data_IF_095726157047
#
_entry.id   IF_095726157047
#
_cell.length_a   1.000
_cell.length_b   1.000
_cell.length_c   1.000
_cell.angle_alpha   90.00
_cell.angle_beta   90.00
_cell.angle_gamma   90.00
#
_symmetry.space_group_name_H-M   'P 1'
#
loop_
_entity.id
_entity.type
_entity.pdbx_description
1 polymer ?
#
# COMPACT_ATOMS: atom_id res chain seq x y z
N UNK A 1 8.86 -2.48 -33.13
CA UNK A 1 9.01 -1.95 -32.35
C UNK A 1 9.17 -2.29 -31.77
N UNK A 2 8.49 -2.27 -31.50
CA UNK A 2 8.68 -1.89 -31.03
C UNK A 2 8.31 -2.37 -30.07
N UNK A 3 7.84 -2.18 -30.60
CA UNK A 3 6.70 -1.85 -29.89
C UNK A 3 6.55 -2.57 -28.59
N UNK A 4 6.49 -2.98 -28.17
CA UNK A 4 6.23 -2.71 -26.62
C UNK A 4 6.46 -2.74 -26.22
N UNK A 5 6.68 -1.99 -26.03
CA UNK A 5 7.10 -1.64 -24.96
C UNK A 5 6.14 -1.27 -24.15
N UNK A 6 5.87 -0.43 -25.28
CA UNK A 6 4.65 0.60 -24.62
C UNK A 6 3.64 0.68 -23.88
N UNK A 7 3.02 -0.39 -24.04
CA UNK A 7 2.16 -1.07 -22.97
C UNK A 7 2.62 -0.90 -21.49
N UNK A 8 3.88 -1.52 -21.12
CA UNK A 8 4.30 -1.54 -20.01
C UNK A 8 4.58 -0.21 -19.84
N UNK A 9 4.50 0.90 -20.09
CA UNK A 9 4.68 2.29 -19.85
C UNK A 9 3.67 2.51 -18.80
N UNK A 10 1.98 2.31 -19.72
CA UNK A 10 1.26 1.96 -18.80
C UNK A 10 0.90 1.52 -17.11
N UNK A 11 2.04 0.69 -16.95
CA UNK A 11 1.59 0.08 -15.73
C UNK A 11 2.94 0.46 -14.79
N UNK A 12 3.52 1.25 -15.16
CA UNK A 12 4.49 2.08 -14.43
C UNK A 12 4.40 3.37 -13.72
N UNK A 13 2.81 3.72 -13.59
CA UNK A 13 2.47 4.56 -12.77
C UNK A 13 2.11 3.90 -11.63
N UNK A 14 2.24 2.79 -11.58
CA UNK A 14 1.93 1.70 -10.12
C UNK A 14 2.63 1.23 -9.43
N UNK A 15 3.44 2.53 -9.16
CA UNK A 15 4.27 1.63 -7.93
C UNK A 15 5.05 2.82 -7.36
N UNK A 16 6.26 2.51 -6.35
CA UNK A 16 6.32 4.08 -4.89
C UNK A 16 7.68 3.24 -5.66
N UNK A 17 8.75 4.36 -5.63
CA UNK A 17 9.98 4.54 -5.90
C UNK A 17 10.62 5.83 -5.39
N UNK A 18 9.97 6.50 -4.24
CA UNK A 18 10.21 7.33 -3.40
C UNK A 18 11.90 7.52 -2.77
N UNK A 19 12.56 6.36 -2.94
CA UNK A 19 13.79 5.83 -2.14
C UNK A 19 14.33 5.49 -3.15
N UNK A 20 13.70 4.73 -4.31
CA UNK A 20 14.99 4.27 -4.86
C UNK A 20 14.25 2.61 -5.14
N UNK A 21 13.14 2.16 -4.55
CA UNK A 21 12.65 0.53 -4.16
C UNK A 21 12.06 0.14 -5.05
N UNK A 22 11.44 1.07 -5.94
CA UNK A 22 10.79 0.37 -7.29
C UNK A 22 9.66 -0.47 -6.80
N UNK A 23 8.91 -0.35 -5.81
CA UNK A 23 7.86 -1.53 -5.36
C UNK A 23 6.55 -1.63 -6.04
N UNK A 24 6.45 -2.46 -6.91
CA UNK A 24 5.01 -2.64 -7.40
C UNK A 24 3.95 -3.63 -6.88
N UNK A 25 2.73 -2.89 -7.61
CA UNK A 25 1.38 -3.45 -7.32
C UNK A 25 1.60 -5.20 -7.10
N UNK A 26 1.77 -5.56 -7.76
CA UNK A 26 2.00 -7.09 -7.78
C UNK A 26 2.61 -7.70 -6.14
N UNK A 27 4.09 -7.06 -6.15
CA UNK A 27 4.78 -7.24 -4.84
C UNK A 27 3.94 -7.08 -3.39
N UNK A 28 3.37 -5.60 -3.24
CA UNK A 28 2.03 -5.33 -2.54
C UNK A 28 0.88 -6.04 -2.36
N UNK A 29 0.46 -6.52 -3.45
CA UNK A 29 -1.12 -7.28 -2.81
C UNK A 29 -0.18 -9.02 -2.04
N UNK A 30 0.78 -9.05 -3.10
CA UNK A 30 1.49 -10.36 -2.54
C UNK A 30 1.37 -10.86 -1.15
N UNK A 31 2.31 -9.65 -0.90
CA UNK A 31 2.51 -9.48 0.33
C UNK A 31 1.40 -9.20 1.70
N UNK A 32 0.69 -8.50 1.56
CA UNK A 32 -0.62 -8.60 2.28
C UNK A 32 -1.36 -9.99 2.10
N UNK A 33 -1.91 -10.55 0.70
CA UNK A 33 -2.21 -11.54 0.86
C UNK A 33 -1.64 -13.24 1.37
N UNK A 34 -0.51 -13.05 1.72
CA UNK A 34 0.39 -13.97 2.04
C UNK A 34 0.30 -13.98 3.82
N UNK A 35 0.07 -12.57 4.46
CA UNK A 35 -0.07 -12.26 5.58
C UNK A 35 -1.48 -12.49 6.20
N UNK A 36 -2.47 -12.10 4.99
CA UNK A 36 -3.85 -12.70 5.44
C UNK A 36 -4.00 -13.71 5.28
N UNK A 37 -3.78 -14.48 4.55
CA UNK A 37 -3.93 -16.08 4.80
C UNK A 37 -3.62 -16.60 6.17
N UNK A 38 -2.95 -15.90 6.10
CA UNK A 38 -2.07 -16.83 7.23
C UNK A 38 -2.69 -16.57 8.74
N UNK A 39 -3.27 -14.98 8.77
CA UNK A 39 -3.87 -14.93 10.00
C UNK A 39 -5.38 -14.95 9.87
N UNK A 40 -5.74 -15.51 8.73
CA UNK A 40 -7.50 -15.83 8.11
C UNK A 40 -8.12 -14.39 8.37
N UNK A 41 -7.51 -13.64 7.79
CA UNK A 41 -7.72 -12.45 7.63
C UNK A 41 -8.37 -11.94 6.15
N UNK A 42 -9.34 -11.56 6.46
CA UNK A 42 -10.27 -10.94 4.58
C UNK A 42 -10.12 -9.70 5.09
N UNK A 43 -9.66 -8.98 3.59
CA UNK A 43 -9.51 -8.21 3.23
C UNK A 43 -10.76 -7.47 1.95
N UNK A 44 -10.85 -6.22 2.20
CA UNK A 44 -12.14 -5.47 1.44
C UNK A 44 -11.42 -4.90 0.01
N UNK A 45 -10.34 -3.81 0.63
CA UNK A 45 -9.33 -3.28 -0.20
C UNK A 45 -8.29 -2.35 0.39
N UNK A 46 -7.49 -1.78 -0.34
CA UNK A 46 -6.63 -1.37 0.09
C UNK A 46 -5.83 -0.30 -0.48
N UNK A 47 -4.89 0.58 -0.51
CA UNK A 47 -4.07 1.13 -1.10
C UNK A 47 -2.47 1.47 -0.44
N UNK A 48 -1.46 2.03 -0.94
CA UNK A 48 -0.10 2.43 -0.42
C UNK A 48 0.01 3.64 -0.72
N UNK A 49 0.73 4.51 -0.11
CA UNK A 49 1.57 5.48 -0.26
C UNK A 49 2.72 5.62 0.50
N UNK A 50 3.44 6.50 0.09
CA UNK A 50 4.97 7.05 0.83
C UNK A 50 4.66 8.03 1.89
N UNK A 51 4.92 7.73 2.97
CA UNK A 51 5.46 8.81 3.81
C UNK A 51 6.61 9.54 4.16
N UNK A 52 6.55 10.57 3.10
CA UNK A 52 8.12 11.06 3.28
C UNK A 52 8.34 12.31 4.62
N UNK A 53 9.34 12.07 5.37
CA UNK A 53 9.75 12.94 6.83
C UNK A 53 10.70 13.47 6.67
N UNK A 54 10.93 14.51 6.51
CA UNK A 54 12.16 15.89 6.73
C UNK A 54 12.88 15.65 7.50
N UNK A 55 12.32 14.42 8.59
CA UNK A 55 13.76 13.73 9.22
C UNK A 55 14.44 12.67 8.86
N UNK A 56 16.15 11.96 9.03
CA UNK A 56 16.22 10.88 8.27
C UNK A 56 15.87 9.63 8.97
N UNK A 57 15.35 8.64 8.38
CA UNK A 57 15.21 7.55 8.53
C UNK A 57 13.81 7.31 8.95
N UNK A 58 12.78 8.32 9.29
CA UNK A 58 11.97 8.60 9.84
C UNK A 58 10.14 8.54 8.91
N UNK A 59 10.84 7.83 7.59
CA UNK A 59 9.90 7.45 6.79
C UNK A 59 9.50 6.46 6.27
N UNK A 60 8.49 6.34 5.45
CA UNK A 60 7.61 4.75 5.35
C UNK A 60 6.69 4.56 4.34
N UNK A 61 6.43 3.36 4.23
CA UNK A 61 5.33 3.19 3.48
C UNK A 61 3.85 3.18 4.23
N UNK A 62 3.04 4.02 4.12
CA UNK A 62 1.83 3.85 4.82
C UNK A 62 0.50 3.17 4.07
N UNK A 63 0.14 2.20 4.73
CA UNK A 63 -1.11 0.88 4.21
C UNK A 63 -2.40 1.66 4.27
N UNK A 64 -3.27 1.86 4.06
CA UNK A 64 -4.92 2.08 3.79
C UNK A 64 -5.46 0.60 3.74
N UNK A 65 -6.20 -0.15 4.80
CA UNK A 65 -6.78 -1.02 4.54
C UNK A 65 -8.10 -1.02 5.20
N UNK A 66 -8.78 -1.85 4.46
CA UNK A 66 -10.39 -1.89 4.86
C UNK A 66 -10.38 -3.45 4.80
N UNK A 67 -10.52 -3.69 6.11
CA UNK A 67 -10.03 -5.49 6.78
C UNK A 67 -12.00 -5.97 6.91
N UNK A 68 -12.69 -6.71 6.50
CA UNK A 68 -13.75 -7.49 6.66
C UNK A 68 -13.84 -7.65 8.11
N UNK A 69 -12.84 -8.38 8.59
CA UNK A 69 -12.55 -8.92 9.80
C UNK A 69 -11.19 -8.26 10.19
N UNK A 70 -11.09 -7.63 11.22
CA UNK A 70 -9.55 -6.85 11.56
C UNK A 70 -8.36 -7.91 12.17
N UNK A 71 -7.30 -7.76 11.85
CA UNK A 71 -6.08 -8.94 12.77
C UNK A 71 -6.68 -8.69 14.31
N UNK A 72 -6.08 -9.47 15.34
CA UNK A 72 -5.90 -8.92 16.34
C UNK A 72 -4.89 -8.65 16.87
N UNK A 73 -3.92 -8.22 16.49
CA UNK A 73 -3.15 -7.75 16.60
C UNK A 73 -2.15 -6.83 15.55
N UNK A 74 -2.30 -6.02 15.40
CA UNK A 74 -2.68 -4.89 13.97
C UNK A 74 -1.32 -4.88 13.74
N UNK A 75 0.05 -4.51 14.91
CA UNK A 75 1.21 -4.32 14.85
C UNK A 75 1.96 -5.24 14.47
N UNK A 76 1.68 -6.74 14.92
CA UNK A 76 2.11 -7.87 14.16
C UNK A 76 1.66 -8.13 12.83
N UNK A 77 1.04 -8.15 12.31
CA UNK A 77 0.04 -8.18 11.16
C UNK A 77 1.03 -7.23 10.09
N UNK A 78 1.06 -6.20 10.52
CA UNK A 78 1.97 -5.34 9.46
C UNK A 78 3.65 -5.59 10.02
N UNK A 79 3.97 -6.27 10.78
CA UNK A 79 5.79 -6.51 10.67
C UNK A 79 5.35 -7.79 9.93
N UNK A 80 4.54 -8.87 10.07
CA UNK A 80 4.28 -10.01 8.72
C UNK A 80 4.02 -9.47 7.53
N UNK A 81 3.35 -8.56 7.04
CA UNK A 81 3.04 -7.70 5.89
C UNK A 81 4.80 -7.36 5.37
N UNK A 82 5.54 -6.51 6.41
CA UNK A 82 6.32 -5.74 6.17
C UNK A 82 7.70 -6.88 5.45
N UNK A 83 7.88 -8.38 6.56
CA UNK A 83 8.80 -9.15 6.27
C UNK A 83 8.70 -10.01 4.92
N UNK A 84 7.45 -9.72 4.56
CA UNK A 84 6.87 -10.91 3.49
C UNK A 84 7.32 -9.86 1.87
N UNK A 85 7.25 -8.16 2.50
CA UNK A 85 7.18 -6.94 1.18
C UNK A 85 8.79 -7.64 0.99
N UNK A 86 9.64 -7.36 2.11
CA UNK A 86 11.09 -7.51 2.20
C UNK A 86 11.83 -8.68 1.39
N UNK A 87 10.90 -10.22 1.30
CA UNK A 87 11.38 -11.24 0.64
C UNK A 87 11.06 -10.81 -0.79
N UNK A 88 10.24 -10.24 -1.25
CA UNK A 88 9.95 -10.26 -2.47
C UNK A 88 10.47 -8.77 -3.14
N UNK A 89 11.18 -7.88 -2.23
CA UNK A 89 11.45 -6.75 -3.00
C UNK A 89 13.01 -6.12 -2.37
N UNK A 90 14.07 -6.80 -3.10
CA UNK A 90 15.50 -6.24 -2.41
C UNK A 90 15.86 -5.03 -2.58
N UNK A 91 15.42 -4.04 -2.65
CA UNK A 91 15.53 -2.72 -2.59
C UNK A 91 14.98 -2.09 -1.48
N UNK A 92 13.65 -2.44 -1.37
CA UNK A 92 12.75 -2.33 -0.03
C UNK A 92 13.61 -2.68 1.26
N UNK A 93 14.12 -4.47 1.08
CA UNK A 93 14.59 -4.73 2.18
C UNK A 93 15.63 -4.34 2.65
N UNK A 94 16.51 -3.46 1.28
CA UNK A 94 18.04 -2.45 2.02
C UNK A 94 18.03 -1.24 2.49
N UNK A 95 16.89 -1.23 1.70
CA UNK A 95 16.45 0.74 2.87
C UNK A 95 15.86 0.27 3.94
N UNK A 96 14.96 -0.71 4.05
CA UNK A 96 14.51 -0.97 6.05
C UNK A 96 15.83 -1.31 6.63
N UNK A 97 17.02 -2.58 6.49
CA UNK A 97 18.24 -2.42 6.71
C UNK A 97 18.74 -1.30 7.00
N UNK A 98 19.16 -0.56 5.88
CA UNK A 98 20.12 0.77 6.43
C UNK A 98 19.53 1.81 7.03
N UNK A 99 18.49 1.46 7.61
CA UNK A 99 17.24 2.45 8.20
C UNK A 99 16.99 3.80 7.38
N UNK A 100 16.91 3.47 6.46
CA UNK A 100 16.31 4.90 5.33
C UNK A 100 14.98 4.80 4.71
N UNK A 101 14.09 3.36 5.29
CA UNK A 101 12.44 3.53 5.76
C UNK A 101 12.81 2.66 7.18
N UNK A 102 11.43 3.08 7.48
CA UNK A 102 11.00 2.14 8.72
C UNK A 102 9.99 1.29 8.43
N UNK A 103 9.72 0.22 9.29
CA UNK A 103 8.61 -0.78 8.74
C UNK A 103 7.59 0.17 8.16
N UNK A 104 6.92 -0.87 7.48
CA UNK A 104 5.29 0.15 7.36
C UNK A 104 4.68 0.01 8.10
N UNK A 105 3.57 0.99 8.29
CA UNK A 105 2.21 1.23 8.68
C UNK A 105 1.10 0.92 8.29
N UNK A 106 0.08 0.43 8.91
CA UNK A 106 -1.15 0.13 8.31
C UNK A 106 -1.74 0.95 9.14
N UNK A 107 -3.06 1.65 8.47
CA UNK A 107 -4.09 2.76 8.93
C UNK A 107 -5.03 1.88 8.59
N UNK A 108 -5.71 1.36 9.41
CA UNK A 108 -7.39 0.82 9.13
C UNK A 108 -8.07 1.72 8.54
N UNK A 109 -8.90 1.70 7.58
CA UNK A 109 -10.09 2.09 6.68
C UNK A 109 -11.16 1.59 7.50
N UNK A 110 -12.62 2.60 7.81
CA UNK A 110 -13.62 1.93 8.09
C UNK A 110 -14.24 1.03 7.67
N UNK A 111 -15.33 0.43 7.67
CA UNK A 111 -15.96 -0.56 7.32
C UNK A 111 -17.05 0.56 6.17
N UNK A 112 -16.47 0.02 4.95
CA UNK A 112 -17.49 0.78 3.69
C UNK A 112 -16.47 2.23 3.35
N UNK A 113 -15.65 2.09 3.95
CA UNK A 113 -14.30 3.76 3.54
C UNK A 113 -14.47 3.71 2.40
N UNK A 114 -13.72 2.76 1.62
CA UNK A 114 -12.82 3.22 0.54
C UNK A 114 -14.39 3.05 -0.57
N UNK A 115 -15.58 2.59 -0.18
CA UNK A 115 -16.80 2.78 -1.33
C UNK A 115 -17.02 4.30 -0.96
N UNK A 116 -17.05 4.78 0.66
CA UNK A 116 -17.19 6.38 0.62
C UNK A 116 -16.46 6.97 -0.18
N UNK A 117 -15.41 6.81 -0.56
CA UNK A 117 -13.99 7.61 -0.44
C UNK A 117 -14.33 7.71 -1.97
N UNK A 118 -14.88 6.60 -2.63
CA UNK A 118 -14.91 6.60 -4.35
C UNK A 118 -16.53 7.49 -4.54
N UNK A 119 -16.80 7.19 -3.90
CA UNK A 119 -18.43 8.47 -4.08
C UNK A 119 -18.11 9.74 -4.16
N UNK A 120 -17.17 10.13 -3.05
CA UNK A 120 -16.56 11.62 -2.59
C UNK A 120 -15.80 12.38 -3.82
N UNK A 121 -15.28 11.32 -4.42
CA UNK A 121 -14.45 11.75 -5.74
C UNK A 121 -15.37 11.42 -7.11
N UNK A 122 -16.09 11.09 -7.16
CA UNK A 122 -17.04 11.03 -8.16
C UNK A 122 -16.40 9.64 -9.19
N UNK A 123 -16.00 8.77 -8.52
CA UNK A 123 -15.38 7.91 -9.17
C UNK A 123 -16.45 5.90 -8.59
N UNK A 124 -16.91 5.80 -7.98
CA UNK A 124 -18.44 4.81 -7.83
C UNK A 124 -18.40 4.41 -9.38
N UNK A 125 -18.18 2.82 -8.98
CA UNK A 125 -19.31 2.33 -10.59
C UNK A 125 -18.41 1.75 -11.57
N UNK A 126 -18.85 1.54 -12.48
CA UNK A 126 -18.02 1.21 -13.83
C UNK A 126 -16.84 0.56 -13.66
N UNK A 127 -15.52 0.46 -14.05
CA UNK A 127 -14.64 -0.11 -13.80
C UNK A 127 -13.55 0.83 -12.74
N UNK A 128 -13.88 1.47 -12.31
CA UNK A 128 -12.78 2.71 -11.48
C UNK A 128 -12.88 2.02 -9.70
N UNK A 129 -11.54 2.02 -9.38
CA UNK A 129 -11.14 1.41 -8.74
C UNK A 129 -9.47 2.28 -8.18
N UNK A 130 -9.50 1.78 -7.11
CA UNK A 130 -8.29 2.50 -5.86
C UNK A 130 -7.31 1.78 -6.64
N UNK A 131 -5.92 2.67 -6.80
CA UNK A 131 -5.06 2.41 -7.33
C UNK A 131 -4.02 0.63 -6.38
N UNK A 132 -2.94 0.22 -6.39
CA UNK A 132 -2.62 -0.63 -5.26
C UNK A 132 -1.41 -0.07 -4.58
N UNK A 133 -1.27 1.24 -5.03
CA UNK A 133 -0.59 1.34 -4.75
C UNK A 133 -0.12 3.01 -5.49
N UNK A 134 0.62 4.20 -5.16
CA UNK A 134 0.55 5.59 -5.46
C UNK A 134 1.95 5.67 -5.17
N UNK A 135 2.47 6.70 -6.16
CA UNK A 135 4.00 7.40 -5.73
C UNK A 135 3.43 9.03 -5.16
N UNK A 136 2.61 9.03 -5.19
CA UNK A 136 2.28 10.41 -4.19
C UNK A 136 1.31 10.24 -2.69
N UNK A 137 1.02 10.90 -2.21
CA UNK A 137 0.28 11.48 -1.30
C UNK A 137 -1.41 11.67 -1.40
N UNK A 138 -1.77 12.11 -2.77
CA UNK A 138 -3.18 12.59 -2.99
C UNK A 138 -3.82 11.91 -2.23
N UNK A 139 -4.26 10.29 -2.97
CA UNK A 139 -5.05 9.59 -2.32
C UNK A 139 -5.58 9.13 -0.28
N UNK A 140 -4.22 9.30 -0.40
CA UNK A 140 -3.84 9.26 1.40
C UNK A 140 -4.11 9.98 2.12
N UNK A 141 -4.39 11.33 1.55
CA UNK A 141 -4.64 12.14 1.87
C UNK A 141 -5.67 12.69 2.42
N UNK A 142 -6.66 12.11 1.40
CA UNK A 142 -8.07 12.21 1.19
C UNK A 142 -8.97 11.24 1.54
N UNK A 143 -8.35 10.43 1.86
CA UNK A 143 -8.64 9.10 2.59
C UNK A 143 -8.78 9.28 4.23
N UNK A 144 -7.77 9.96 4.75
CA UNK A 144 -7.72 10.39 6.19
C UNK A 144 -9.54 10.65 6.89
N UNK A 145 -9.96 11.24 6.52
CA UNK A 145 -11.25 11.10 6.86
C UNK A 145 -12.38 9.86 7.16
N UNK A 146 -11.27 8.70 6.20
CA UNK A 146 -12.47 7.24 6.35
C UNK A 146 -11.35 6.29 7.11
N UNK A 147 -10.77 7.03 7.75
CA UNK A 147 -9.42 5.74 8.67
C UNK A 147 -10.63 5.81 10.19
N UNK A 148 -10.37 4.58 10.62
CA UNK A 148 -11.24 4.06 11.61
C UNK A 148 -10.83 4.36 12.77
N UNK A 149 -9.56 4.35 13.52
CA UNK A 149 -8.89 4.88 14.69
C UNK A 149 -7.88 5.96 14.85
#
# INVERSE_FOLDING_TARGET
TNPYRIIVTGRTKHFISAFGEHVIGEEVEAALMKAANEENVHITEFTVAPMIATDAGKSFHEWFVEFENTPGDLAAFAKKVDDNLRVKNVYYDDLIGGNILQQLKIATVKKNGFIDYMKSVGKLGGQNKVPRLSNDRKIAEELKTFISN
#
